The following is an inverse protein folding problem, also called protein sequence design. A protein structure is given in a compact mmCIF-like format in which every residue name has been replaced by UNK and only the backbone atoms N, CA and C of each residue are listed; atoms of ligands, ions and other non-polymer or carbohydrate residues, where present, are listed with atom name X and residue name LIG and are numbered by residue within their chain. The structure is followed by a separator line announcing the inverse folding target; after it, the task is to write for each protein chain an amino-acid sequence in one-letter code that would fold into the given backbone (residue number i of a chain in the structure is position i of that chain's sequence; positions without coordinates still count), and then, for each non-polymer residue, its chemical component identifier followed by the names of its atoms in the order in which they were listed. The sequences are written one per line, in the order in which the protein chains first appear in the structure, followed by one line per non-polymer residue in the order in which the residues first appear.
data_IF_273467708346
#
_entry.id   IF_273467708346
#
_cell.length_a   1.000
_cell.length_b   1.000
_cell.length_c   1.000
_cell.angle_alpha   90.00
_cell.angle_beta   90.00
_cell.angle_gamma   90.00
#
_symmetry.space_group_name_H-M   'P 1'
#
loop_
_entity.id
_entity.type
_entity.pdbx_description
1 polymer ?
#
# COMPACT_ATOMS: atom_id res chain seq x y z
N UNK A 1 -15.38 -11.90 4.83
CA UNK A 1 -14.70 -12.95 3.73
C UNK A 1 -13.60 -13.22 4.25
N UNK A 2 -13.52 -14.24 4.44
CA UNK A 2 -12.23 -15.04 4.89
C UNK A 2 -11.15 -14.71 4.10
N UNK A 3 -9.57 -14.07 4.27
CA UNK A 3 -8.67 -13.73 3.50
C UNK A 3 -8.13 -14.71 2.55
N UNK A 4 -8.42 -16.09 2.54
CA UNK A 4 -7.60 -17.03 2.09
C UNK A 4 -8.40 -17.26 0.66
N UNK A 5 -10.03 -17.23 0.67
CA UNK A 5 -10.53 -16.91 -0.62
C UNK A 5 -9.96 -15.98 -1.91
N UNK A 6 -8.91 -15.17 -1.03
CA UNK A 6 -8.78 -14.25 -2.17
C UNK A 6 -7.39 -14.08 -2.63
N UNK A 7 -6.64 -15.55 -1.96
CA UNK A 7 -5.18 -15.74 -1.98
C UNK A 7 -5.23 -16.52 -3.58
N UNK A 8 -6.33 -17.19 -4.21
CA UNK A 8 -6.30 -18.35 -5.28
C UNK A 8 -6.61 -17.76 -6.17
N UNK A 9 -7.36 -16.15 -6.13
CA UNK A 9 -7.27 -15.05 -7.13
C UNK A 9 -6.47 -14.77 -7.43
N UNK A 10 -5.41 -14.23 -6.61
CA UNK A 10 -3.64 -13.93 -7.15
C UNK A 10 -3.15 -14.82 -7.79
N UNK A 11 -3.09 -16.30 -7.26
CA UNK A 11 -2.35 -17.03 -7.56
C UNK A 11 -2.24 -17.56 -9.23
N UNK A 12 -4.03 -17.78 -9.79
CA UNK A 12 -3.96 -17.70 -11.49
C UNK A 12 -3.85 -16.28 -11.80
N UNK A 13 -3.53 -15.54 -11.54
CA UNK A 13 -2.98 -14.23 -12.35
C UNK A 13 -1.62 -14.55 -13.34
N UNK A 14 -1.88 -13.91 -14.34
CA UNK A 14 -0.62 -14.39 -15.01
C UNK A 14 0.61 -13.54 -14.97
N UNK A 15 2.31 -14.42 -15.01
CA UNK A 15 2.80 -13.76 -14.08
C UNK A 15 3.68 -14.36 -13.23
N UNK A 16 2.13 -14.68 -12.06
CA UNK A 16 2.51 -15.07 -10.74
C UNK A 16 2.27 -16.91 -10.67
N UNK A 17 2.13 -17.56 -11.47
CA UNK A 17 1.65 -18.54 -11.65
C UNK A 17 3.11 -19.50 -11.19
N UNK A 18 4.16 -18.74 -11.41
CA UNK A 18 5.64 -19.13 -11.02
C UNK A 18 6.03 -18.82 -9.96
N UNK A 19 5.88 -18.28 -9.16
CA UNK A 19 5.84 -18.40 -7.96
C UNK A 19 5.04 -19.25 -6.96
N UNK A 20 6.15 -19.09 -5.68
CA UNK A 20 5.35 -20.22 -4.63
C UNK A 20 4.25 -19.31 -4.26
N UNK A 21 3.57 -20.21 -3.27
CA UNK A 21 2.21 -19.93 -2.29
C UNK A 21 3.03 -18.70 -1.11
N UNK A 22 4.20 -19.07 -0.45
CA UNK A 22 4.90 -18.14 0.54
C UNK A 22 5.27 -16.87 -0.43
N UNK A 23 6.13 -16.82 -1.79
CA UNK A 23 6.16 -15.48 -2.33
C UNK A 23 5.31 -14.95 -2.55
N UNK A 24 4.30 -15.40 -2.87
CA UNK A 24 2.72 -14.41 -2.97
C UNK A 24 2.26 -13.81 -2.14
N UNK A 25 2.02 -14.76 -1.16
CA UNK A 25 1.72 -14.04 0.30
C UNK A 25 2.81 -12.41 0.87
N UNK A 26 4.28 -13.10 0.65
CA UNK A 26 5.19 -12.20 1.12
C UNK A 26 4.68 -10.87 0.13
N UNK A 27 4.35 -10.87 -1.10
CA UNK A 27 4.62 -10.18 -2.29
C UNK A 27 3.53 -9.06 -1.87
N UNK A 28 1.81 -9.71 -1.42
CA UNK A 28 0.75 -9.27 -1.03
C UNK A 28 1.03 -8.51 0.33
N UNK A 29 1.65 -8.89 1.15
CA UNK A 29 1.83 -8.11 2.63
C UNK A 29 2.80 -7.06 2.39
N UNK A 30 4.04 -6.91 1.57
CA UNK A 30 4.74 -6.29 1.28
C UNK A 30 3.61 -5.20 0.21
N UNK A 31 2.80 -5.24 -0.75
CA UNK A 31 2.35 -4.42 -1.53
C UNK A 31 0.90 -3.51 -0.55
N UNK A 32 0.70 -4.44 0.22
CA UNK A 32 -0.67 -3.83 1.39
C UNK A 32 0.33 -2.62 2.48
N UNK A 33 1.39 -3.08 3.02
CA UNK A 33 2.50 -2.45 3.73
C UNK A 33 2.69 -1.08 3.03
N UNK A 34 3.18 -0.79 1.89
CA UNK A 34 3.18 0.45 1.30
C UNK A 34 2.21 1.29 0.37
N UNK A 35 0.98 0.61 0.84
CA UNK A 35 -0.42 1.11 0.71
C UNK A 35 -1.01 1.78 1.08
N UNK A 36 -0.81 1.72 2.70
CA UNK A 36 -1.80 1.46 4.17
C UNK A 36 -2.43 2.71 3.66
N UNK A 37 -1.38 4.40 3.54
CA UNK A 37 -2.72 4.90 3.44
C UNK A 37 -3.26 5.28 2.07
N UNK A 38 -3.54 4.48 0.83
CA UNK A 38 -3.73 5.08 -0.40
C UNK A 38 -4.72 3.96 -0.89
N UNK A 39 -4.79 2.96 0.10
CA UNK A 39 -5.48 1.89 -0.09
C UNK A 39 -7.31 2.07 0.29
N UNK A 40 -7.65 2.88 1.36
CA UNK A 40 -8.21 3.22 1.75
C UNK A 40 -9.18 4.73 0.73
N UNK A 41 -8.48 5.55 0.65
CA UNK A 41 -8.41 6.76 0.11
C UNK A 41 -8.79 7.14 -1.12
N UNK A 42 -8.26 5.95 -1.76
CA UNK A 42 -8.37 6.04 -3.47
C UNK A 42 -9.87 5.83 -3.67
N UNK A 43 -10.53 4.36 -3.36
CA UNK A 43 -11.83 4.10 -3.45
C UNK A 43 -12.93 4.62 -2.60
N UNK A 44 -12.48 5.37 -1.51
CA UNK A 44 -13.28 6.51 -0.84
C UNK A 44 -13.93 7.88 -1.78
N UNK A 45 -12.83 8.40 -2.23
CA UNK A 45 -13.02 9.52 -3.29
C UNK A 45 -13.16 9.49 -4.43
N UNK A 46 -13.14 8.09 -4.74
CA UNK A 46 -13.84 7.41 -6.43
C UNK A 46 -15.68 6.87 -6.05
N UNK A 47 -15.60 6.64 -4.79
CA UNK A 47 -17.33 6.32 -4.15
C UNK A 47 -17.93 8.28 -3.90
N UNK A 48 -17.23 8.67 -3.68
CA UNK A 48 -17.68 10.72 -3.16
C UNK A 48 -17.71 10.93 -4.64
N UNK A 49 -16.60 10.78 -5.59
CA UNK A 49 -17.02 11.46 -6.88
C UNK A 49 -18.51 10.34 -7.83
N UNK A 50 -18.48 9.31 -7.38
CA UNK A 50 -19.42 8.76 -8.39
C UNK A 50 -20.95 9.09 -7.70
N UNK A 51 -20.94 9.22 -6.05
CA UNK A 51 -22.21 9.66 -5.74
C UNK A 51 -22.55 11.23 -5.81
N UNK A 52 -21.78 12.07 -6.14
CA UNK A 52 -21.57 13.38 -6.59
C UNK A 52 -22.47 13.21 -8.38
N UNK A 53 -22.19 12.52 -8.94
CA UNK A 53 -22.57 12.27 -10.80
C UNK A 53 -23.56 12.03 -10.53
N UNK A 54 -23.80 10.97 -9.75
CA UNK A 54 -25.42 10.58 -9.69
C UNK A 54 -26.39 11.39 -9.27
N UNK A 55 -26.23 11.68 -7.76
CA UNK A 55 -27.20 12.69 -7.57
C UNK A 55 -27.20 13.92 -7.63
N UNK A 56 -26.27 14.79 -7.77
CA UNK A 56 -25.96 16.08 -8.87
C UNK A 56 -27.33 16.10 -9.58
N UNK A 57 -27.02 15.17 -10.66
CA UNK A 57 -28.31 15.50 -11.67
C UNK A 57 -29.95 14.97 -11.36
N UNK A 58 -29.83 14.14 -10.53
CA UNK A 58 -31.00 13.77 -9.36
C UNK A 58 -31.62 15.06 -8.93
N UNK A 59 -30.81 15.81 -7.85
CA UNK A 59 -30.91 16.59 -7.15
C UNK A 59 -31.46 17.82 -8.21
N UNK A 60 -31.10 18.49 -9.12
CA UNK A 60 -30.91 19.79 -9.99
C UNK A 60 -32.23 18.99 -10.44
N UNK A 61 -32.44 17.86 -11.32
CA UNK A 61 -33.59 17.61 -12.14
C UNK A 61 -34.83 17.96 -11.59
N UNK A 62 -34.89 17.03 -9.77
CA UNK A 62 -35.98 17.19 -8.54
C UNK A 62 -35.79 19.12 -8.07
N UNK A 63 -34.91 20.19 -8.42
CA UNK A 63 -35.48 21.26 -8.21
C UNK A 63 -36.10 21.65 -9.67
N UNK A 64 -35.43 21.77 -10.41
CA UNK A 64 -36.12 21.87 -12.05
C UNK A 64 -37.60 21.37 -11.97
N UNK A 65 -37.99 20.70 -11.70
CA UNK A 65 -39.45 19.65 -11.82
C UNK A 65 -40.41 20.95 -10.08
N UNK A 66 -39.73 20.96 -9.60
CA UNK A 66 -39.97 21.60 -8.14
C UNK A 66 -40.47 23.70 -9.01
N UNK A 67 -39.55 24.11 -9.70
CA UNK A 67 -39.62 25.33 -10.30
C UNK A 67 -40.20 25.22 -11.62
N UNK A 68 -40.94 24.58 -12.15
CA UNK A 68 -41.65 24.26 -13.22
C UNK A 68 -43.12 24.51 -12.55
N UNK A 69 -43.36 24.17 -11.34
CA UNK A 69 -44.99 24.15 -11.00
C UNK A 69 -45.54 23.22 -11.64
N UNK A 70 -45.08 21.62 -11.88
CA UNK A 70 -45.55 20.74 -12.48
C UNK A 70 -46.72 20.26 -11.18
N UNK A 71 -47.74 20.41 -10.87
CA UNK A 71 -48.22 20.08 -10.24
C UNK A 71 -48.52 18.36 -10.27
N UNK A 72 -48.20 17.62 -9.08
CA UNK A 72 -47.89 16.24 -9.17
C UNK A 72 -46.64 15.37 -8.95
N UNK A 73 -45.63 16.36 -9.57
CA UNK A 73 -44.52 15.74 -9.27
C UNK A 73 -43.69 16.40 -7.98
N UNK A 74 -44.95 16.58 -6.81
CA UNK A 74 -44.36 16.84 -5.00
C UNK A 74 -43.96 15.63 -4.97
N UNK A 75 -42.60 14.63 -5.25
CA UNK A 75 -42.30 13.65 -4.73
C UNK A 75 -42.64 13.59 -2.93
N UNK A 76 -44.36 14.18 -2.88
CA UNK A 76 -44.56 13.72 -1.70
C UNK A 76 -44.12 12.14 -1.56
N UNK A 77 -42.63 12.01 -0.28
CA UNK A 77 -42.46 10.98 0.40
C UNK A 77 -43.71 10.18 1.51
N UNK A 78 -44.44 10.90 1.12
CA UNK A 78 -45.83 9.93 1.85
C UNK A 78 -46.34 8.89 1.06
N UNK A 79 -46.31 8.70 -0.40
CA UNK A 79 -46.70 7.53 -1.11
C UNK A 79 -46.07 6.68 -0.77
N UNK A 80 -46.60 5.00 -0.24
CA UNK A 80 -46.19 4.23 0.30
C UNK A 80 -45.36 3.51 -0.17
N UNK A 81 -45.67 3.22 -1.55
CA UNK A 81 -44.83 2.84 -2.74
C UNK A 81 -43.82 3.37 -2.74
N UNK A 82 -43.54 4.82 -2.99
CA UNK A 82 -42.92 5.46 -3.41
C UNK A 82 -41.69 5.53 -1.90
N UNK A 83 -41.59 5.33 -0.85
CA UNK A 83 -41.26 5.18 0.18
C UNK A 83 -40.08 3.67 -0.04
N UNK A 84 -40.57 2.68 -0.74
CA UNK A 84 -39.93 1.33 -0.99
C UNK A 84 -39.40 1.32 -2.42
N UNK A 85 -39.85 1.87 -2.75
CA UNK A 85 -38.71 1.56 -4.39
C UNK A 85 -37.50 2.85 -4.35
N UNK A 86 -37.57 3.94 -3.16
CA UNK A 86 -36.40 4.65 -2.99
C UNK A 86 -35.45 4.07 -1.94
N UNK A 87 -36.03 2.84 -0.62
CA UNK A 87 -35.12 2.26 0.23
C UNK A 87 -34.59 0.85 -0.73
N UNK A 88 -35.41 0.38 -1.72
CA UNK A 88 -34.59 -0.90 -2.64
C UNK A 88 -33.54 -0.08 -3.56
N UNK A 89 -33.58 1.14 -4.14
CA UNK A 89 -32.76 1.90 -5.06
C UNK A 89 -31.54 2.34 -4.12
N UNK A 90 -31.43 2.78 -2.99
CA UNK A 90 -31.00 2.91 -1.91
C UNK A 90 -29.88 1.46 -1.27
N UNK A 91 -30.37 0.69 -1.19
CA UNK A 91 -30.06 -0.75 -1.18
C UNK A 91 -29.41 -1.35 -2.12
N UNK A 92 -29.71 -1.01 -3.24
CA UNK A 92 -28.84 -1.50 -4.67
C UNK A 92 -27.74 -1.18 -4.82
N UNK A 93 -27.34 0.40 -4.78
CA UNK A 93 -27.09 1.55 -4.80
C UNK A 93 -26.05 1.12 -3.76
N UNK A 94 -26.19 1.00 -2.41
CA UNK A 94 -25.12 0.25 -1.96
C UNK A 94 -24.32 -1.26 -2.38
N UNK A 95 -25.28 -2.27 -2.51
CA UNK A 95 -24.45 -3.10 -2.82
C UNK A 95 -23.19 -3.22 -4.05
N UNK A 96 -23.91 -2.45 -4.77
CA UNK A 96 -22.99 -1.80 -6.16
C UNK A 96 -21.83 -1.18 -5.86
N UNK A 97 -21.78 -0.29 -4.81
CA UNK A 97 -20.58 0.65 -4.26
C UNK A 97 -19.59 -0.29 -3.61
N UNK A 98 -19.92 -0.96 -2.69
CA UNK A 98 -19.07 -2.15 -2.01
C UNK A 98 -18.69 -3.20 -2.79
N UNK A 99 -19.24 -3.76 -4.06
CA UNK A 99 -18.72 -4.56 -4.94
C UNK A 99 -18.04 -3.77 -5.72
N UNK A 100 -17.78 -2.67 -6.01
CA UNK A 100 -17.02 -1.53 -6.74
C UNK A 100 -15.95 -1.18 -6.14
N UNK A 101 -16.28 -0.84 -4.78
CA UNK A 101 -15.31 -0.69 -3.73
C UNK A 101 -14.23 -2.38 -3.34
N UNK A 102 -14.63 -3.27 -3.11
CA UNK A 102 -13.40 -4.53 -3.50
C UNK A 102 -12.99 -4.69 -4.45
N UNK A 103 -13.73 -4.47 -5.99
CA UNK A 103 -13.05 -4.79 -7.17
C UNK A 103 -12.09 -3.25 -7.10
N UNK A 104 -12.05 -2.39 -7.13
CA UNK A 104 -10.70 -1.28 -7.05
C UNK A 104 -10.08 -1.70 -6.49
N UNK A 105 -9.89 -2.12 -5.00
CA UNK A 105 -9.16 -2.65 -4.18
C UNK A 105 -8.36 -3.67 -4.49
N UNK A 106 -8.66 -4.09 -5.39
CA UNK A 106 -8.18 -5.23 -5.84
C UNK A 106 -7.47 -5.43 -6.87
N UNK A 107 -7.56 -4.75 -7.96
CA UNK A 107 -7.06 -3.76 -9.21
C UNK A 107 -5.83 -2.96 -8.55
N UNK A 108 -5.99 -2.40 -7.40
CA UNK A 108 -4.63 -1.64 -6.82
C UNK A 108 -3.76 -2.37 -6.62
N UNK A 109 -3.73 -3.33 -5.52
CA UNK A 109 -3.22 -4.22 -5.25
C UNK A 109 -2.46 -5.30 -6.60
N UNK A 110 -2.86 -5.49 -7.40
CA UNK A 110 -2.33 -6.33 -9.13
C UNK A 110 -1.70 -5.45 -9.30
N UNK A 111 -1.83 -3.89 -9.74
CA UNK A 111 -1.49 -3.38 -10.09
C UNK A 111 0.28 -2.97 -9.56
N UNK A 112 0.16 -3.25 -8.15
CA UNK A 112 1.38 -2.47 -7.01
C UNK A 112 2.19 -3.68 -7.55
N UNK A 113 1.70 -5.06 -7.18
CA UNK A 113 2.65 -6.23 -7.64
C UNK A 113 3.44 -6.16 -9.07
N UNK A 114 2.54 -6.08 -9.68
CA UNK A 114 3.06 -5.63 -11.25
C UNK A 114 4.12 -5.02 -11.52
N UNK A 115 3.54 -3.45 -10.77
CA UNK A 115 4.98 -2.88 -10.87
C UNK A 115 5.90 -3.30 -9.63
N UNK A 116 5.75 -3.93 -8.72
CA UNK A 116 7.30 -4.82 -7.70
C UNK A 116 7.99 -5.59 -8.68
N UNK A 117 7.49 -6.83 -9.41
CA UNK A 117 7.99 -7.27 -10.44
C UNK A 117 8.48 -6.48 -11.19
N UNK A 118 7.91 -5.67 -12.02
CA UNK A 118 8.27 -5.04 -13.31
C UNK A 118 9.97 -3.97 -13.18
N UNK A 119 9.48 -3.80 -11.60
CA UNK A 119 10.40 -2.73 -11.19
C UNK A 119 12.16 -4.07 -10.40
N UNK A 120 12.18 -4.71 -11.15
CA UNK A 120 13.02 -5.59 -9.88
C UNK A 120 13.93 -6.66 -11.68
N UNK A 121 13.35 -6.50 -13.14
CA UNK A 121 13.53 -6.35 -14.20
C UNK A 121 15.39 -5.46 -14.37
N UNK A 122 16.03 -6.05 -14.95
CA UNK A 122 17.17 -5.50 -16.08
C UNK A 122 16.71 -4.19 -16.72
N UNK A 123 17.26 -3.20 -17.01
CA UNK A 123 16.19 -2.29 -18.19
C UNK A 123 17.31 -2.66 -19.13
N UNK A 124 17.45 -3.66 -19.69
CA UNK A 124 18.50 -4.15 -21.11
C UNK A 124 17.95 -5.45 -21.24
N UNK A 125 17.70 -6.33 -21.01
CA UNK A 125 17.07 -7.64 -21.41
C UNK A 125 15.90 -7.81 -20.78
N UNK A 126 15.24 -7.22 -19.74
CA UNK A 126 14.26 -8.00 -19.12
C UNK A 126 14.43 -9.34 -18.14
N UNK A 127 15.53 -9.43 -18.07
CA UNK A 127 15.89 -10.47 -16.89
C UNK A 127 15.43 -10.10 -15.35
N UNK A 128 14.90 -11.01 -15.12
CA UNK A 128 14.60 -11.12 -13.29
C UNK A 128 15.62 -10.73 -12.45
N UNK A 129 15.89 -10.05 -11.56
CA UNK A 129 16.90 -9.70 -11.27
C UNK A 129 17.02 -10.44 -9.69
N UNK A 130 15.61 -10.59 -9.63
CA UNK A 130 15.28 -11.54 -8.32
C UNK A 130 16.61 -12.60 -7.49
N UNK A 131 16.35 -12.61 -6.45
CA UNK A 131 17.34 -14.24 -5.65
C UNK A 131 18.80 -13.72 -5.94
N UNK A 132 19.35 -12.63 -6.53
CA UNK A 132 20.88 -12.12 -6.70
C UNK A 132 21.25 -11.36 -5.67
N UNK A 133 22.48 -11.78 -5.46
CA UNK A 133 23.17 -11.33 -3.94
C UNK A 133 23.65 -9.76 -4.20
N UNK A 134 23.36 -8.61 -3.68
CA UNK A 134 24.04 -7.32 -4.42
C UNK A 134 25.10 -6.73 -3.13
N UNK A 135 26.57 -6.65 -3.91
CA UNK A 135 27.73 -6.81 -3.50
C UNK A 135 27.35 -5.48 -2.96
N UNK A 136 28.21 -5.33 -2.10
CA UNK A 136 28.21 -4.62 -0.81
C UNK A 136 27.98 -2.63 -0.99
N UNK A 137 28.00 -2.36 -2.57
CA UNK A 137 28.21 -0.80 -3.00
C UNK A 137 26.78 -0.48 -3.35
N UNK A 138 25.47 -1.67 -3.38
CA UNK A 138 24.45 -1.75 -4.01
C UNK A 138 24.34 -1.69 -5.43
N UNK A 139 24.60 -2.25 -6.04
CA UNK A 139 25.18 -2.82 -7.37
C UNK A 139 25.10 -4.14 -7.93
N UNK A 140 24.34 -4.42 -8.54
CA UNK A 140 23.91 -5.75 -9.04
C UNK A 140 24.13 -6.24 -10.72
N UNK A 141 25.06 -6.89 -11.20
CA UNK A 141 25.56 -7.45 -12.30
C UNK A 141 24.48 -8.62 -13.04
N UNK A 142 23.78 -8.20 -14.43
CA UNK A 142 22.84 -8.83 -14.93
C UNK A 142 23.85 -9.81 -15.19
N UNK A 143 23.36 -11.64 -14.66
CA UNK A 143 23.90 -12.54 -15.67
C UNK A 143 23.49 -13.01 -16.97
N UNK A 144 22.57 -12.33 -17.52
CA UNK A 144 22.55 -12.68 -19.00
C UNK A 144 23.35 -11.50 -19.90
N UNK A 145 23.22 -10.32 -19.35
CA UNK A 145 24.21 -9.10 -20.71
C UNK A 145 24.79 -8.61 -19.93
N UNK A 146 25.10 -8.90 -18.67
CA UNK A 146 26.41 -8.48 -18.32
C UNK A 146 26.71 -6.78 -17.43
N UNK A 147 25.18 -6.24 -17.44
CA UNK A 147 25.40 -5.06 -17.48
C UNK A 147 25.35 -5.01 -15.85
N UNK A 148 26.19 -3.45 -15.89
CA UNK A 148 25.96 -3.10 -13.80
C UNK A 148 24.84 -2.41 -13.60
N UNK A 149 23.90 -2.44 -12.61
CA UNK A 149 22.80 -1.49 -12.25
C UNK A 149 23.38 -1.33 -11.17
N UNK A 150 23.03 0.03 -10.79
CA UNK A 150 22.75 1.17 -9.90
C UNK A 150 21.57 1.05 -8.78
N UNK A 151 21.52 -0.27 -7.91
CA UNK A 151 20.16 -0.15 -7.37
C UNK A 151 19.16 1.60 -6.96
N UNK A 152 20.19 2.41 -6.21
CA UNK A 152 19.63 3.08 -6.32
C UNK A 152 19.06 4.30 -7.58
N UNK A 153 19.88 4.13 -8.55
CA UNK A 153 18.87 5.03 -9.91
C UNK A 153 17.91 4.40 -10.45
N UNK A 154 17.35 3.37 -10.17
CA UNK A 154 16.00 2.93 -10.45
C UNK A 154 15.39 2.85 -9.43
N UNK A 155 15.93 3.76 -8.40
CA UNK A 155 15.14 3.53 -7.01
C UNK A 155 15.00 2.29 -6.18
N UNK A 156 15.80 0.82 -6.78
CA UNK A 156 15.30 -0.38 -6.03
C UNK A 156 15.94 -0.24 -4.73
N UNK A 157 16.06 -1.25 -3.68
CA UNK A 157 16.23 -1.25 -2.11
C UNK A 157 16.33 -2.61 -2.11
N UNK A 158 18.06 -3.08 -1.71
CA UNK A 158 18.07 -4.47 -1.34
C UNK A 158 17.16 -5.31 -0.95
N UNK A 159 16.78 -4.75 -0.03
CA UNK A 159 15.07 -5.50 0.35
C UNK A 159 14.15 -6.20 -1.04
N UNK A 160 14.27 -4.78 -2.13
CA UNK A 160 13.05 -5.48 -3.13
C UNK A 160 14.08 -6.58 -3.87
N UNK A 161 15.28 -6.75 -3.97
CA UNK A 161 16.04 -8.11 -4.72
C UNK A 161 16.35 -9.27 -4.22
N UNK A 162 16.77 -9.02 -2.26
CA UNK A 162 16.43 -10.33 -1.36
C UNK A 162 15.33 -10.98 -1.32
N UNK A 163 14.87 -12.07 -1.75
CA UNK A 163 13.98 -12.72 -1.01
C UNK A 163 14.32 -13.82 0.28
N UNK A 164 14.81 -13.70 0.56
CA UNK A 164 15.62 -14.50 1.68
C UNK A 164 15.41 -13.82 2.92
N UNK A 165 15.92 -12.71 3.11
CA UNK A 165 16.28 -11.85 4.07
C UNK A 165 15.04 -11.42 5.20
N UNK A 166 13.86 -12.01 4.52
CA UNK A 166 12.22 -11.15 4.80
C UNK A 166 11.86 -12.52 5.65
N UNK A 167 12.04 -13.46 5.00
CA UNK A 167 11.98 -14.82 6.04
C UNK A 167 12.98 -15.59 7.13
N UNK A 168 13.28 -14.96 8.08
CA UNK A 168 13.87 -15.58 9.32
C UNK A 168 12.21 -15.53 9.81
N UNK A 169 11.66 -16.32 9.73
CA UNK A 169 10.78 -16.63 10.54
C UNK A 169 11.03 -16.48 11.94
N UNK A 170 10.29 -15.30 12.75
CA UNK A 170 10.81 -15.22 14.38
C UNK A 170 11.15 -16.28 15.51
N UNK A 171 12.45 -16.83 15.53
CA UNK A 171 12.32 -17.93 15.43
C UNK A 171 11.84 -18.22 16.81
N UNK A 172 11.29 -19.31 17.01
CA UNK A 172 10.11 -19.82 17.77
C UNK A 172 10.72 -19.53 18.74
N UNK A 173 9.73 -18.64 19.86
CA UNK A 173 10.41 -17.63 20.46
C UNK A 173 10.46 -19.12 21.74
N UNK A 174 11.69 -19.57 22.07
CA UNK A 174 11.54 -20.87 22.47
C UNK A 174 11.31 -20.57 23.56
N UNK A 175 10.22 -21.08 24.57
CA UNK A 175 9.73 -21.24 25.95
C UNK A 175 10.83 -21.15 26.52
N UNK A 176 12.07 -21.38 26.51
CA UNK A 176 13.31 -22.10 27.31
C UNK A 176 14.17 -20.52 27.76
N UNK A 177 13.55 -19.84 28.01
CA UNK A 177 13.91 -18.41 28.98
C UNK A 177 13.70 -17.89 30.02
N UNK A 178 12.32 -18.30 30.50
CA UNK A 178 12.21 -18.23 32.32
C UNK A 178 12.58 -19.47 32.79
N UNK A 179 13.65 -19.71 33.22
CA UNK A 179 14.29 -20.66 33.76
C UNK A 179 15.61 -20.61 34.73
N UNK A 180 15.59 -19.01 34.99
CA UNK A 180 16.37 -18.47 35.88
C UNK A 180 16.58 -17.32 36.80
N UNK A 181 15.10 -17.04 37.22
CA UNK A 181 14.94 -15.64 37.79
C UNK A 181 15.38 -16.13 39.37
N UNK A 182 15.78 -17.44 39.50
CA UNK A 182 15.36 -17.50 40.83
C UNK A 182 16.80 -17.92 41.99
N UNK A 183 17.80 -17.44 41.76
CA UNK A 183 19.06 -18.17 42.59
C UNK A 183 20.14 -16.92 42.84
N UNK A 184 20.82 -15.64 42.58
CA UNK A 184 21.45 -14.87 42.58
C UNK A 184 20.59 -13.67 43.47
N UNK A 185 20.08 -13.74 44.25
CA UNK A 185 19.90 -12.44 45.52
C UNK A 185 21.30 -12.66 46.26
N UNK A 186 22.08 -12.60 46.05
CA UNK A 186 23.91 -11.67 46.61
C UNK A 186 24.66 -11.18 46.40
N UNK A 187 24.37 -10.36 46.08
CA UNK A 187 25.56 -9.16 46.88
C UNK A 187 25.26 -7.94 46.66
N UNK A 188 24.78 -7.20 47.27
CA UNK A 188 25.05 -5.51 47.50
C UNK A 188 26.32 -5.47 47.43
N UNK A 189 26.63 -4.34 46.12
CA UNK A 189 28.36 -3.95 46.26
C UNK A 189 28.56 -2.76 45.35
N UNK A 190 27.66 -1.58 46.11
CA UNK A 190 28.28 -0.53 45.85
C UNK A 190 28.30 0.31 44.57
N UNK A 191 27.88 1.17 44.22
CA UNK A 191 28.11 2.41 43.27
C UNK A 191 29.64 2.87 43.47
N UNK A 192 30.05 3.49 42.28
CA UNK A 192 29.90 4.96 42.19
C UNK A 192 29.21 5.59 41.05
N UNK A 193 28.94 6.80 41.24
CA UNK A 193 28.28 7.91 40.65
C UNK A 193 29.85 8.31 39.45
N UNK A 194 29.12 8.24 38.22
CA UNK A 194 30.19 9.14 36.94
C UNK A 194 29.30 9.68 36.22
N UNK A 195 29.20 10.97 36.78
CA UNK A 195 28.71 12.19 36.19
C UNK A 195 29.61 12.58 34.60
N UNK A 196 28.57 13.03 33.73
CA UNK A 196 28.97 14.33 33.16
C UNK A 196 29.17 13.84 31.74
N UNK A 197 28.30 14.78 30.59
CA UNK A 197 29.08 15.23 29.75
C UNK A 197 29.35 14.70 28.80
N UNK A 198 28.20 15.09 27.23
CA UNK A 198 28.77 15.50 26.09
C UNK A 198 27.60 15.70 25.25
N UNK A 199 27.28 17.29 25.39
CA UNK A 199 27.08 17.97 23.89
C UNK A 199 26.10 17.47 22.92
N UNK A 200 24.93 17.49 22.95
CA UNK A 200 24.14 18.43 22.25
C UNK A 200 24.83 19.51 21.10
N UNK A 201 25.32 18.68 19.83
CA UNK A 201 25.96 19.14 18.91
C UNK A 201 24.60 19.79 17.77
N UNK A 202 24.67 20.83 17.88
CA UNK A 202 23.42 21.70 16.14
C UNK A 202 24.35 21.71 15.62
N UNK A 203 24.16 21.34 14.41
CA UNK A 203 24.48 21.33 12.92
C UNK A 203 23.78 23.31 12.61
N UNK A 204 25.09 24.02 12.17
CA UNK A 204 25.17 24.92 11.88
C UNK A 204 24.37 25.13 10.39
N UNK A 205 23.10 25.87 10.03
CA UNK A 205 23.47 26.72 8.65
C UNK A 205 24.52 26.32 7.96
N UNK A 206 24.00 25.59 6.47
CA UNK A 206 25.36 26.20 5.61
C UNK A 206 23.63 27.00 4.44
N UNK A 207 23.48 28.23 4.77
CA UNK A 207 23.26 28.95 3.34
C UNK A 207 24.15 28.78 2.45
N UNK A 208 23.76 29.24 1.08
CA UNK A 208 24.76 29.23 -0.01
C UNK A 208 24.05 28.66 -1.35
N UNK A 209 23.59 29.55 -2.31
CA UNK A 209 23.32 29.12 -3.52
C UNK A 209 22.27 29.62 -4.88
N UNK A 210 21.78 31.41 -4.29
CA UNK A 210 21.22 32.01 -5.50
C UNK A 210 22.47 31.51 -6.94
N UNK A 211 21.27 31.23 -7.83
CA UNK A 211 21.71 32.45 -9.31
C UNK A 211 20.57 31.33 -9.94
N UNK A 212 20.45 32.83 -11.46
CA UNK A 212 19.20 32.48 -11.51
C UNK A 212 18.67 31.51 -13.42
N UNK A 213 17.77 31.74 -13.50
CA UNK A 213 17.30 32.45 -15.43
C UNK A 213 18.65 31.86 -16.39
N UNK A 214 17.90 31.32 -17.31
CA UNK A 214 18.61 30.80 -18.77
C UNK A 214 16.85 31.01 -19.74
N UNK A 215 16.89 32.26 -20.23
CA UNK A 215 15.88 32.36 -21.21
C UNK A 215 16.72 32.05 -22.67
N UNK A 216 16.87 31.12 -23.17
CA UNK A 216 16.92 30.26 -24.68
C UNK A 216 16.25 30.15 -25.88
N UNK A 217 15.25 30.89 -26.31
CA UNK A 217 14.94 30.79 -27.65
C UNK A 217 13.90 29.78 -27.79
#
# INVERSE_FOLDING_TARGET
MPWYRSFRYYQNQPGLTTLTEIEVEHLVELAKNRREDALWVIPLLWNIALWIVVMVPVIWLALMMQRAGMPGTAWTVSAPGAKVIVALAACVMIVVSAEFWIWIRRLLIMRSIQFLINKATCPVCDFDLHGLRVADDAMVRCPECGEVILLKEHGLTRRDLSLEEAFIPPLPVSPLWHMDDGANARKEGKAPDRQASRTTEKPAQAAKGRSPASSGN
#
